data_IF_988849083771
#
_entry.id   IF_988849083771
#
_cell.length_a   1.000
_cell.length_b   1.000
_cell.length_c   1.000
_cell.angle_alpha   90.00
_cell.angle_beta   90.00
_cell.angle_gamma   90.00
#
_symmetry.space_group_name_H-M   'P 1'
#
loop_
_entity.id
_entity.type
_entity.pdbx_description
1 polymer ?
#
# COMPACT_ATOMS: atom_id res chain seq x y z
N UNK A 1 9.93 -4.81 22.30
CA UNK A 1 10.32 -4.27 23.36
C UNK A 1 11.22 -3.34 23.12
N UNK A 2 12.37 -3.75 23.38
CA UNK A 2 13.64 -3.06 23.77
C UNK A 2 14.46 -1.63 22.39
N UNK A 3 14.41 -1.98 21.04
CA UNK A 3 14.33 -1.39 20.55
C UNK A 3 13.64 -0.28 19.79
N UNK A 4 12.42 -0.51 20.10
CA UNK A 4 11.36 0.69 19.86
C UNK A 4 11.24 1.28 21.15
N UNK A 5 11.55 1.14 22.14
CA UNK A 5 11.68 2.09 23.48
C UNK A 5 12.77 2.96 23.21
N UNK A 6 14.36 2.24 22.65
CA UNK A 6 15.35 3.05 22.66
C UNK A 6 15.20 4.04 21.59
N UNK A 7 14.97 3.89 20.69
CA UNK A 7 14.33 4.65 19.62
C UNK A 7 13.14 5.88 19.67
N UNK A 8 12.27 5.46 20.95
CA UNK A 8 11.84 6.35 20.99
C UNK A 8 12.34 7.39 22.16
N UNK A 9 13.47 7.36 22.69
CA UNK A 9 14.16 7.99 23.82
C UNK A 9 15.16 8.95 22.82
N UNK A 10 15.46 8.35 21.52
CA UNK A 10 16.15 8.96 20.78
C UNK A 10 15.46 9.81 19.85
N UNK A 11 14.54 9.96 19.73
CA UNK A 11 13.33 10.69 19.14
C UNK A 11 12.81 12.18 20.28
N UNK A 12 13.13 11.24 21.52
CA UNK A 12 12.60 12.47 22.75
C UNK A 12 13.43 13.28 22.63
N UNK A 13 14.39 13.22 22.73
CA UNK A 13 15.98 13.91 22.68
C UNK A 13 16.58 14.78 21.59
N UNK A 14 16.21 14.45 20.20
CA UNK A 14 16.32 15.27 19.03
C UNK A 14 15.23 15.80 18.59
N UNK A 15 13.85 15.09 18.68
CA UNK A 15 12.68 15.74 17.58
C UNK A 15 11.74 15.15 18.75
N UNK A 16 11.16 16.14 19.75
CA UNK A 16 10.41 15.87 21.04
C UNK A 16 8.75 15.86 20.43
N UNK A 17 9.07 16.89 19.28
CA UNK A 17 7.43 16.59 18.67
C UNK A 17 6.99 16.00 17.64
N UNK A 18 8.26 14.93 16.58
CA UNK A 18 7.71 14.51 15.82
C UNK A 18 7.19 13.00 15.89
N UNK A 19 6.84 12.47 14.78
CA UNK A 19 5.92 11.13 14.18
C UNK A 19 7.09 10.65 13.32
N UNK A 20 7.52 9.54 13.74
CA UNK A 20 8.44 8.49 12.85
C UNK A 20 7.58 7.24 11.72
N UNK A 21 7.37 7.91 10.89
CA UNK A 21 6.57 6.86 9.83
C UNK A 21 7.91 6.23 8.98
N UNK A 22 7.57 4.84 9.77
CA UNK A 22 8.65 3.75 8.82
C UNK A 22 8.20 2.31 8.55
N UNK A 23 8.85 1.68 7.82
CA UNK A 23 9.04 0.29 7.45
C UNK A 23 9.47 -0.91 8.06
N UNK A 24 8.51 -1.68 8.66
CA UNK A 24 9.00 -3.32 9.49
C UNK A 24 8.12 -4.23 9.00
N UNK A 25 8.97 -5.36 9.35
CA UNK A 25 8.20 -6.80 9.28
C UNK A 25 7.99 -6.75 10.60
N UNK A 26 6.43 -7.24 10.84
CA UNK A 26 6.06 -7.25 12.57
C UNK A 26 5.61 -9.23 12.06
N UNK A 27 5.56 -9.70 13.47
CA UNK A 27 4.92 -10.57 13.63
C UNK A 27 3.53 -10.75 14.05
N UNK A 28 2.31 -11.31 13.84
CA UNK A 28 1.23 -11.75 14.72
C UNK A 28 1.17 -13.30 14.77
N UNK A 29 1.12 -13.77 16.50
CA UNK A 29 0.89 -15.72 17.07
C UNK A 29 -0.78 -15.34 17.03
N UNK A 30 -0.66 -16.52 16.78
CA UNK A 30 -2.48 -17.36 16.56
C UNK A 30 -1.76 -18.71 17.37
N UNK A 31 -3.27 -18.83 18.50
CA UNK A 31 -3.65 -20.43 18.49
C UNK A 31 -3.72 -21.49 17.81
N UNK A 32 -3.79 -22.26 17.81
CA UNK A 32 -3.63 -23.55 17.14
C UNK A 32 -5.71 -23.56 16.92
N UNK A 33 -5.80 -23.93 15.79
CA UNK A 33 -7.36 -23.81 15.38
C UNK A 33 -8.25 -22.37 15.16
N UNK A 34 -7.22 -21.22 15.69
CA UNK A 34 -7.79 -20.25 15.19
C UNK A 34 -6.73 -19.30 13.54
N UNK A 35 -6.02 -19.77 13.36
CA UNK A 35 -4.59 -18.91 12.23
C UNK A 35 -5.06 -18.97 11.08
N UNK A 36 -4.79 -17.96 10.25
CA UNK A 36 -5.50 -18.15 9.01
C UNK A 36 -4.43 -18.97 8.51
N UNK A 37 -4.98 -18.93 6.75
CA UNK A 37 -4.15 -19.96 5.88
C UNK A 37 -2.84 -19.42 5.46
N UNK A 38 -2.37 -17.67 6.26
CA UNK A 38 -0.91 -17.69 5.65
C UNK A 38 -0.23 -17.56 6.55
N UNK A 39 -0.64 -18.19 8.14
CA UNK A 39 0.12 -18.36 9.23
C UNK A 39 0.97 -19.34 9.38
N UNK A 40 1.83 -19.28 9.81
CA UNK A 40 2.93 -20.76 9.70
C UNK A 40 3.18 -21.34 11.21
N UNK A 41 3.36 -22.82 10.62
CA UNK A 41 3.81 -23.45 12.34
C UNK A 41 4.77 -22.77 12.92
N UNK A 42 5.20 -22.19 14.35
CA UNK A 42 6.30 -22.09 15.01
C UNK A 42 6.97 -23.38 15.32
N UNK A 43 8.04 -23.46 15.36
CA UNK A 43 9.24 -24.73 15.13
C UNK A 43 9.53 -24.45 16.55
N UNK A 44 9.09 -23.71 17.56
CA UNK A 44 9.31 -24.07 18.90
C UNK A 44 8.37 -24.47 19.85
N UNK A 45 6.92 -24.90 19.38
CA UNK A 45 6.10 -24.80 19.79
C UNK A 45 4.26 -25.65 19.25
N UNK A 46 3.88 -25.03 19.61
CA UNK A 46 2.19 -25.51 19.16
C UNK A 46 1.63 -24.00 18.27
N UNK A 47 2.23 -23.18 18.79
CA UNK A 47 2.09 -21.87 17.74
C UNK A 47 1.72 -21.78 16.28
N UNK A 48 1.09 -20.55 15.76
CA UNK A 48 1.49 -20.30 14.59
C UNK A 48 1.71 -18.41 14.90
N UNK A 49 2.45 -18.21 13.44
CA UNK A 49 2.68 -16.97 13.36
C UNK A 49 2.18 -16.18 12.02
N UNK A 50 1.80 -15.27 11.44
CA UNK A 50 1.99 -14.51 10.50
C UNK A 50 3.11 -13.51 10.73
N UNK A 51 3.18 -13.18 9.82
CA UNK A 51 4.56 -12.17 8.90
C UNK A 51 3.63 -10.68 8.24
N UNK A 52 3.81 -9.94 9.02
CA UNK A 52 3.08 -8.63 8.07
C UNK A 52 4.38 -7.47 7.65
N UNK A 53 4.00 -7.22 5.98
CA UNK A 53 4.63 -6.13 5.86
C UNK A 53 3.66 -4.80 6.37
N UNK A 54 4.29 -3.94 7.45
CA UNK A 54 3.75 -3.00 8.51
C UNK A 54 4.32 -1.78 8.50
N UNK A 55 3.51 -0.45 7.81
CA UNK A 55 4.03 0.96 8.56
C UNK A 55 3.80 1.10 9.73
N UNK A 56 5.03 1.23 10.32
CA UNK A 56 5.28 1.71 12.12
C UNK A 56 5.03 3.04 12.18
N UNK A 57 4.19 3.88 12.71
CA UNK A 57 3.98 5.30 13.51
C UNK A 57 4.76 5.46 15.09
N UNK A 58 5.84 5.97 15.01
CA UNK A 58 6.08 5.97 16.37
C UNK A 58 6.63 7.12 16.43
N UNK A 59 6.00 8.00 18.17
CA UNK A 59 6.27 9.38 18.40
C UNK A 59 7.00 9.11 20.14
N UNK A 60 7.26 10.19 20.27
CA UNK A 60 8.42 10.55 21.26
C UNK A 60 8.06 10.21 22.55
N UNK A 61 6.74 9.91 23.00
CA UNK A 61 6.43 9.43 24.14
C UNK A 61 5.80 7.54 23.95
N UNK A 62 6.63 7.41 22.97
CA UNK A 62 6.57 5.77 22.92
C UNK A 62 5.40 4.97 21.94
N UNK A 63 4.56 5.96 21.78
CA UNK A 63 3.15 5.04 21.13
C UNK A 63 3.67 4.67 19.99
N UNK A 64 3.22 3.54 19.87
CA UNK A 64 3.23 2.45 18.61
C UNK A 64 1.88 2.99 17.84
N UNK A 65 1.70 3.03 16.27
CA UNK A 65 0.44 2.68 15.52
C UNK A 65 1.24 2.04 14.19
N UNK A 66 0.11 0.99 14.03
CA UNK A 66 0.28 0.14 13.03
C UNK A 66 -0.29 0.25 11.91
N UNK A 67 0.05 -0.18 10.51
CA UNK A 67 -0.49 -0.48 9.59
C UNK A 67 -0.34 -1.36 8.97
N UNK A 68 -0.83 -2.76 8.48
CA UNK A 68 -0.43 -4.01 7.54
C UNK A 68 -0.67 -3.71 6.37
N UNK A 69 -0.21 -4.11 5.46
CA UNK A 69 0.08 -4.02 4.06
C UNK A 69 -1.24 -4.11 3.83
N UNK A 70 -1.79 -3.88 2.70
CA UNK A 70 -3.35 -4.24 2.74
C UNK A 70 -3.21 -4.43 1.01
N UNK A 71 -2.41 -4.54 0.07
CA UNK A 71 -1.86 -4.35 -1.07
C UNK A 71 -0.59 -5.02 -1.53
N UNK A 72 -0.80 -6.76 -1.54
CA UNK A 72 0.84 -7.67 -1.59
C UNK A 72 1.11 -7.16 -3.13
N UNK A 73 2.19 -7.60 -3.73
CA UNK A 73 2.89 -7.49 -4.84
C UNK A 73 2.74 -8.99 -5.17
N UNK A 74 1.93 -9.04 -6.41
CA UNK A 74 1.48 -10.38 -7.07
C UNK A 74 2.97 -11.27 -7.39
N UNK A 75 3.10 -12.40 -7.13
CA UNK A 75 4.21 -12.77 -7.26
C UNK A 75 5.34 -13.04 -6.31
N UNK A 76 5.97 -12.07 -5.50
CA UNK A 76 7.22 -11.62 -4.50
C UNK A 76 6.36 -11.76 -3.40
N UNK A 77 5.22 -10.92 -2.73
CA UNK A 77 4.48 -11.02 -1.41
C UNK A 77 3.27 -12.41 -1.53
N UNK A 78 2.88 -12.36 -2.72
CA UNK A 78 1.52 -13.29 -2.50
C UNK A 78 1.52 -14.34 -3.80
N UNK A 79 2.37 -15.20 -3.78
CA UNK A 79 2.29 -16.35 -4.98
C UNK A 79 0.77 -16.93 -5.18
N UNK A 80 -0.10 -17.21 -5.36
CA UNK A 80 -0.96 -18.34 -5.20
C UNK A 80 -0.85 -19.35 -5.69
N UNK A 81 -0.83 -20.55 -4.51
CA UNK A 81 -0.44 -21.68 -4.71
C UNK A 81 0.24 -22.63 -6.02
N UNK A 82 -1.28 -22.78 -6.57
CA UNK A 82 -1.29 -23.29 -7.54
C UNK A 82 -0.27 -22.61 -8.86
N UNK A 83 0.28 -21.61 -8.95
CA UNK A 83 0.71 -20.32 -9.86
C UNK A 83 2.51 -21.15 -9.41
N UNK A 84 2.31 -21.11 -7.63
CA UNK A 84 3.61 -21.27 -7.37
C UNK A 84 4.97 -22.88 -7.30
N UNK A 85 3.62 -23.93 -7.57
CA UNK A 85 3.49 -25.07 -7.83
C UNK A 85 4.24 -25.45 -9.12
N UNK A 86 3.81 -24.66 -10.19
CA UNK A 86 4.42 -24.52 -11.53
C UNK A 86 5.22 -23.80 -11.83
N UNK A 87 5.27 -22.53 -11.09
CA UNK A 87 6.59 -21.65 -11.23
C UNK A 87 7.75 -21.52 -10.67
N UNK A 88 7.45 -22.46 -9.50
CA UNK A 88 9.01 -22.46 -8.93
C UNK A 88 10.42 -22.26 -9.05
N UNK A 89 10.72 -22.69 -10.38
CA UNK A 89 11.76 -22.74 -11.12
C UNK A 89 12.25 -21.82 -11.62
N UNK A 90 10.90 -20.33 -11.84
CA UNK A 90 11.15 -19.08 -12.59
C UNK A 90 11.03 -17.93 -11.47
N UNK A 91 10.88 -18.93 -10.23
CA UNK A 91 10.94 -17.50 -8.89
C UNK A 91 12.20 -17.29 -8.80
N UNK A 92 12.82 -15.82 -9.13
CA UNK A 92 14.15 -15.40 -9.46
C UNK A 92 13.93 -15.16 -7.72
N UNK A 93 15.07 -15.43 -6.95
CA UNK A 93 15.53 -15.08 -5.85
C UNK A 93 15.34 -13.45 -5.72
N UNK A 94 14.33 -13.11 -5.24
CA UNK A 94 14.26 -11.32 -5.35
C UNK A 94 14.73 -10.93 -3.51
N UNK A 95 14.84 -11.22 -3.06
CA UNK A 95 15.78 -10.75 -1.09
C UNK A 95 14.48 -10.80 -0.79
N UNK A 96 13.11 -11.19 -1.27
CA UNK A 96 11.51 -11.22 -0.49
C UNK A 96 11.67 -12.47 0.70
N UNK A 97 10.81 -12.51 1.54
CA UNK A 97 10.25 -13.08 1.87
C UNK A 97 9.58 -14.36 1.18
N UNK A 98 9.63 -15.38 0.55
CA UNK A 98 9.34 -16.28 0.05
C UNK A 98 8.33 -16.81 0.40
N UNK A 99 6.39 -16.76 0.22
CA UNK A 99 5.72 -17.11 0.70
C UNK A 99 4.74 -16.31 1.05
N UNK A 100 3.13 -17.22 1.30
CA UNK A 100 1.86 -15.82 1.91
C UNK A 100 2.44 -14.86 3.11
N UNK A 101 2.40 -13.53 3.43
CA UNK A 101 1.95 -13.09 4.04
C UNK A 101 1.18 -12.36 4.33
N UNK A 102 0.59 -12.38 5.81
CA UNK A 102 -0.33 -11.64 6.17
C UNK A 102 -0.48 -10.19 5.59
N UNK A 103 -2.46 -9.73 4.98
CA UNK A 103 -2.61 -8.81 4.58
C UNK A 103 -3.81 -8.24 5.71
N UNK A 104 -3.54 -6.69 5.66
CA UNK A 104 -4.14 -5.98 6.12
C UNK A 104 -5.57 -5.77 5.26
N UNK A 105 -6.56 -5.14 5.95
CA UNK A 105 -8.26 -5.44 4.94
C UNK A 105 -8.38 -3.93 5.07
N UNK A 106 -8.10 -2.93 5.66
CA UNK A 106 -8.37 -1.50 5.62
C UNK A 106 -6.78 -0.64 5.51
N UNK A 107 -6.90 0.75 4.98
CA UNK A 107 -6.24 2.05 5.65
C UNK A 107 -6.17 2.37 6.71
N UNK A 108 -5.46 2.58 7.34
CA UNK A 108 -5.17 3.37 8.54
C UNK A 108 -4.81 4.62 8.49
N UNK A 109 -5.14 5.65 8.90
CA UNK A 109 -4.83 6.83 9.24
C UNK A 109 -3.96 6.43 10.69
N UNK A 110 -2.43 7.24 10.78
CA UNK A 110 -2.04 7.72 12.08
C UNK A 110 -2.04 8.50 12.50
N UNK A 111 -2.50 9.09 13.48
CA UNK A 111 -2.65 10.45 14.46
C UNK A 111 -1.45 10.86 15.16
N UNK A 112 -0.64 12.13 15.15
CA UNK A 112 0.11 12.63 16.12
C UNK A 112 -0.51 14.35 15.92
N UNK A 113 -0.67 14.62 17.22
CA UNK A 113 -1.00 16.53 17.65
C UNK A 113 -1.70 17.01 16.74
N UNK A 114 -3.15 16.16 16.33
CA UNK A 114 -4.14 16.30 15.70
C UNK A 114 -3.94 16.41 14.23
N UNK A 115 -2.68 16.28 13.93
CA UNK A 115 -2.66 15.61 12.20
C UNK A 115 -2.60 14.34 11.83
N UNK A 116 -3.66 14.13 11.37
CA UNK A 116 -3.37 12.52 10.43
C UNK A 116 -3.09 12.49 9.06
N UNK A 117 -2.27 11.44 9.05
CA UNK A 117 -0.96 11.43 7.73
C UNK A 117 -1.86 9.32 7.58
N UNK A 118 -1.73 9.09 6.58
CA UNK A 118 -1.79 8.08 5.34
C UNK A 118 -0.34 7.45 5.39
N UNK A 119 0.06 6.15 6.07
CA UNK A 119 0.74 5.83 5.56
C UNK A 119 0.56 4.46 5.03
N UNK A 120 1.05 4.89 3.97
CA UNK A 120 0.64 3.98 2.52
C UNK A 120 1.86 3.14 2.33
N UNK A 121 2.06 1.63 1.89
CA UNK A 121 3.25 0.93 1.93
C UNK A 121 3.26 0.70 0.28
N UNK A 122 4.53 1.54 -0.41
CA UNK A 122 4.50 0.70 -1.92
C UNK A 122 3.88 0.77 -2.58
N UNK A 123 3.57 -0.74 -3.12
CA UNK A 123 2.54 -0.84 -3.81
C UNK A 123 1.09 -0.49 -3.42
N UNK A 124 0.46 -0.46 -2.53
CA UNK A 124 -0.36 0.48 -2.14
C UNK A 124 -0.93 1.80 -3.00
N UNK A 125 -0.06 2.09 -3.07
CA UNK A 125 -0.16 3.63 -3.90
C UNK A 125 -0.60 3.43 -5.45
N UNK A 126 -0.30 1.89 -5.93
CA UNK A 126 -1.24 1.74 -7.15
C UNK A 126 -2.64 1.59 -7.58
N UNK A 127 -3.28 1.19 -6.19
CA UNK A 127 -4.73 1.07 -6.04
C UNK A 127 -5.60 2.27 -5.11
N UNK A 128 -6.03 3.12 -6.67
CA UNK A 128 -6.49 4.29 -6.52
C UNK A 128 -7.48 4.11 -4.77
N UNK A 129 -8.68 2.96 -5.15
CA UNK A 129 -9.92 3.11 -4.42
C UNK A 129 -9.41 2.50 -3.18
N UNK A 130 -8.03 2.09 -2.89
CA UNK A 130 -7.47 1.89 -1.80
C UNK A 130 -7.01 2.28 -0.81
N UNK A 131 -6.18 4.00 -1.57
CA UNK A 131 -5.71 4.76 -1.41
C UNK A 131 -6.61 5.76 -0.95
N UNK A 132 -7.40 6.01 -1.48
CA UNK A 132 -9.24 6.38 -0.90
C UNK A 132 -9.20 6.22 0.51
N UNK A 133 -9.11 5.20 0.63
CA UNK A 133 -9.67 4.47 2.34
C UNK A 133 -8.39 4.95 3.37
N UNK A 134 -7.28 5.47 2.80
CA UNK A 134 -6.95 5.79 4.38
C UNK A 134 -7.87 7.45 4.40
N UNK A 135 -7.48 8.11 3.44
CA UNK A 135 -8.14 9.26 3.20
C UNK A 135 -9.44 9.82 3.74
N UNK A 136 -10.32 8.59 3.46
CA UNK A 136 -11.92 8.58 3.82
C UNK A 136 -11.76 8.33 5.22
N UNK A 137 -10.43 7.84 6.12
CA UNK A 137 -10.55 7.39 7.56
C UNK A 137 -9.63 8.54 7.85
N UNK A 138 -9.50 10.29 7.41
CA UNK A 138 -8.86 11.03 7.59
C UNK A 138 -7.96 11.51 7.61
N UNK A 139 -6.97 10.72 6.83
CA UNK A 139 -5.56 11.10 6.67
C UNK A 139 -5.54 12.65 5.68
N UNK A 140 -5.09 13.84 6.50
CA UNK A 140 -4.78 14.89 5.57
C UNK A 140 -3.90 15.18 4.74
N UNK A 141 -2.45 14.27 5.06
CA UNK A 141 -1.54 13.94 3.63
C UNK A 141 -1.38 12.68 4.03
N UNK A 142 -0.46 12.45 2.88
CA UNK A 142 -0.13 11.05 3.15
C UNK A 142 1.82 10.53 2.87
N UNK A 143 1.94 9.27 3.89
CA UNK A 143 3.51 9.19 4.00
C UNK A 143 3.47 7.69 2.94
N UNK A 144 4.28 8.18 1.57
CA UNK A 144 4.28 6.49 1.14
C UNK A 144 5.90 6.12 1.78
N UNK A 145 6.06 4.95 2.18
CA UNK A 145 7.24 4.47 2.03
C UNK A 145 7.11 3.23 1.32
N UNK A 146 8.63 2.54 0.74
CA UNK A 146 8.54 1.85 -0.22
C UNK A 146 10.17 1.27 -0.12
N UNK A 147 9.86 -0.05 -0.29
CA UNK A 147 11.23 -0.67 -0.68
C UNK A 147 11.53 -0.59 -2.54
N UNK A 148 12.22 0.11 -3.06
CA UNK A 148 11.97 -0.10 -4.91
C UNK A 148 13.23 -0.79 -5.06
N UNK A 149 14.24 -1.30 -4.55
CA UNK A 149 15.70 -2.18 -4.70
C UNK A 149 15.15 -2.93 -5.80
N UNK A 150 14.11 -4.07 -5.61
CA UNK A 150 13.91 -4.77 -6.53
C UNK A 150 13.50 -4.58 -7.72
N UNK A 151 13.63 -3.57 -8.22
CA UNK A 151 13.59 -3.20 -9.51
C UNK A 151 14.38 -3.07 -10.06
N UNK A 152 15.52 -3.00 -9.22
CA UNK A 152 16.94 -2.34 -10.08
C UNK A 152 16.66 -0.71 -11.03
N UNK A 153 17.79 -0.66 -11.49
CA UNK A 153 17.18 0.69 -12.22
C UNK A 153 16.88 0.98 -13.27
N UNK A 154 15.43 0.48 -13.52
CA UNK A 154 14.65 0.65 -14.42
C UNK A 154 13.72 1.83 -14.51
N UNK A 155 12.64 1.43 -15.33
CA UNK A 155 11.97 2.24 -14.98
C UNK A 155 10.71 2.35 -14.26
N UNK A 156 10.46 1.28 -14.29
CA UNK A 156 9.50 0.24 -12.92
C UNK A 156 9.18 1.10 -11.57
N UNK A 157 10.98 1.80 -11.01
CA UNK A 157 10.68 2.37 -9.47
C UNK A 157 10.45 4.20 -10.14
N UNK A 158 10.01 4.68 -11.62
CA UNK A 158 9.90 5.75 -11.75
C UNK A 158 7.87 5.56 -12.10
N UNK A 159 7.92 4.67 -12.85
CA UNK A 159 6.00 4.59 -12.66
C UNK A 159 5.14 4.35 -11.51
N UNK A 160 6.01 3.89 -10.17
CA UNK A 160 5.54 3.68 -9.19
C UNK A 160 5.41 5.29 -8.90
N UNK A 161 6.34 5.91 -8.63
CA UNK A 161 6.75 7.70 -8.08
C UNK A 161 5.77 8.34 -9.14
N UNK A 162 5.64 8.31 -10.10
CA UNK A 162 4.75 8.73 -11.24
C UNK A 162 3.08 8.63 -11.18
N UNK A 163 3.20 7.50 -10.48
CA UNK A 163 1.41 6.55 -10.04
C UNK A 163 0.93 7.49 -8.79
N UNK A 164 1.84 8.10 -8.21
CA UNK A 164 1.68 8.85 -6.56
C UNK A 164 1.77 10.07 -6.98
N UNK A 165 1.64 10.78 -7.96
CA UNK A 165 0.94 11.63 -8.47
C UNK A 165 -0.28 11.67 -8.92
N UNK A 166 -0.87 10.96 -9.44
CA UNK A 166 -2.25 10.54 -9.82
C UNK A 166 -3.05 10.73 -8.45
N UNK A 167 -2.48 9.44 -7.46
CA UNK A 167 -2.81 9.29 -6.09
C UNK A 167 -3.21 11.17 -5.63
N UNK A 168 -1.94 11.83 -5.43
CA UNK A 168 -2.44 13.02 -5.25
C UNK A 168 -3.31 14.09 -5.49
N UNK A 169 -3.08 13.71 -7.33
CA UNK A 169 -4.54 14.61 -7.61
C UNK A 169 -5.73 14.24 -7.67
N UNK A 170 -6.25 12.71 -7.34
CA UNK A 170 -7.46 12.11 -7.29
C UNK A 170 -8.10 12.35 -6.10
N UNK A 171 -6.82 12.33 -5.28
CA UNK A 171 -7.64 12.50 -3.19
C UNK A 171 -7.25 14.08 -2.59
N UNK A 172 -7.09 14.69 -3.67
CA UNK A 172 -6.33 15.92 -3.40
C UNK A 172 -5.83 15.86 -1.96
N UNK A 173 -4.55 15.09 -1.81
CA UNK A 173 -3.48 14.75 -0.63
C UNK A 173 -2.06 14.91 -1.20
N UNK A 174 -1.40 16.13 -0.26
CA UNK A 174 0.17 16.16 -0.63
C UNK A 174 0.56 14.67 -0.32
N UNK A 175 2.05 14.40 -1.20
CA UNK A 175 2.23 13.23 -0.61
C UNK A 175 3.69 13.07 -0.07
N UNK A 176 5.07 12.74 1.00
CA UNK A 176 5.88 12.84 1.25
C UNK A 176 6.38 11.12 1.48
N UNK A 177 7.14 11.07 -0.24
CA UNK A 177 7.64 9.78 -0.10
C UNK A 177 8.74 9.33 0.23
N UNK A 178 9.44 8.57 0.55
CA UNK A 178 10.86 8.22 1.14
C UNK A 178 10.95 6.69 0.58
N UNK A 179 11.48 6.39 -0.09
CA UNK A 179 11.92 5.16 -0.88
C UNK A 179 13.80 5.10 -0.16
N UNK A 180 13.82 3.64 0.16
CA UNK A 180 15.36 3.21 0.41
C UNK A 180 16.41 2.66 -1.05
N UNK A 181 16.14 2.91 -2.27
CA UNK A 181 16.74 2.71 -3.30
C UNK A 181 16.27 3.59 -4.08
N UNK A 182 15.13 3.62 -4.51
CA UNK A 182 14.09 4.38 -5.74
C UNK A 182 14.07 6.18 -5.22
N UNK A 183 13.17 6.50 -5.83
CA UNK A 183 12.67 7.87 -6.11
C UNK A 183 12.14 8.26 -4.40
N UNK A 184 12.79 9.00 -3.75
CA UNK A 184 11.79 9.84 -2.58
C UNK A 184 11.62 11.24 -3.03
N UNK A 185 10.28 12.03 -2.32
CA UNK A 185 10.33 13.22 -3.01
C UNK A 185 9.32 13.74 -2.57
N UNK A 186 8.78 14.92 -2.55
CA UNK A 186 7.48 15.46 -2.21
C UNK A 186 6.42 15.68 -3.54
N UNK A 187 5.47 15.74 -3.10
CA UNK A 187 4.20 15.97 -3.89
C UNK A 187 3.15 16.60 -3.47
N UNK A 188 2.86 18.03 -4.59
CA UNK A 188 1.88 18.31 -4.02
C UNK A 188 0.82 17.78 -4.53
N UNK A 189 -0.87 18.56 -3.59
CA UNK A 189 -2.49 17.83 -3.77
C UNK A 189 -2.18 18.11 -5.35
N UNK A 190 -1.64 18.81 -6.13
CA UNK A 190 -2.10 18.74 -7.28
C UNK A 190 -1.44 17.81 -8.51
N UNK A 191 -0.10 17.34 -7.92
CA UNK A 191 0.45 16.17 -8.43
C UNK A 191 2.09 17.26 -8.97
N UNK A 192 2.09 18.43 -8.47
CA UNK A 192 3.31 18.85 -9.03
C UNK A 192 4.56 18.11 -8.25
N UNK A 193 5.91 18.03 -8.64
CA UNK A 193 6.84 17.25 -8.19
C UNK A 193 7.71 18.60 -7.53
N UNK A 194 7.81 18.54 -6.24
CA UNK A 194 9.11 19.57 -5.73
C UNK A 194 10.17 18.95 -5.20
N UNK A 195 10.89 18.94 -4.33
CA UNK A 195 12.04 18.41 -4.31
C UNK A 195 11.85 16.62 -4.19
N UNK A 196 12.81 16.48 -5.12
CA UNK A 196 13.41 14.37 -4.95
C UNK A 196 14.65 14.11 -4.71
N UNK A 197 14.72 13.49 -4.51
CA UNK A 197 15.86 12.43 -4.03
C UNK A 197 16.03 10.96 -5.17
N UNK A 198 17.19 10.92 -5.85
CA UNK A 198 17.15 9.84 -7.09
C UNK A 198 17.79 8.48 -6.51
N UNK A 199 17.67 7.54 -7.55
CA UNK A 199 17.91 6.08 -7.38
C UNK A 199 19.48 6.21 -6.23
N UNK A 200 19.89 5.58 -5.00
CA UNK A 200 20.41 5.51 -4.66
C UNK A 200 20.95 6.49 -4.12
N UNK A 201 20.66 7.53 -4.15
CA UNK A 201 21.15 8.58 -3.83
C UNK A 201 20.68 8.76 -2.17
N UNK A 202 21.75 9.21 -1.13
CA UNK A 202 22.07 9.20 0.09
C UNK A 202 21.31 10.90 0.55
N UNK A 203 20.71 10.74 1.72
CA UNK A 203 19.97 12.78 1.44
C UNK A 203 18.57 12.77 2.36
N UNK A 204 18.51 13.38 3.32
CA UNK A 204 17.60 14.48 3.37
C UNK A 204 16.32 15.44 2.66
N UNK A 205 15.47 15.42 2.82
CA UNK A 205 14.43 16.45 2.32
C UNK A 205 13.70 16.71 3.26
N UNK A 206 13.33 18.21 3.04
CA UNK A 206 12.48 19.04 4.09
C UNK A 206 11.90 19.68 3.06
N UNK A 207 10.29 19.76 3.47
CA UNK A 207 9.23 20.41 2.98
C UNK A 207 8.33 20.16 3.66
N UNK A 208 7.13 21.80 3.59
CA UNK A 208 6.30 21.95 4.21
C UNK A 208 5.12 21.27 3.54
N UNK A 209 4.37 20.66 4.44
CA UNK A 209 3.52 19.67 3.64
C UNK A 209 1.96 20.13 3.96
N UNK A 210 0.98 20.85 3.14
CA UNK A 210 -0.30 21.24 3.29
C UNK A 210 -1.56 20.18 3.64
N UNK A 211 -1.73 20.80 4.56
CA UNK A 211 -2.94 19.61 5.16
C UNK A 211 -4.45 19.63 4.56
N UNK A 212 -4.68 18.85 4.09
CA UNK A 212 -6.42 19.05 3.87
C UNK A 212 -7.35 18.08 4.25
N UNK A 213 -8.37 18.03 4.56
CA UNK A 213 -9.46 17.40 5.43
C UNK A 213 -10.67 16.94 4.25
N UNK A 214 -10.94 17.80 3.28
CA UNK A 214 -11.96 17.99 1.74
C UNK A 214 -11.67 16.37 1.06
N UNK A 215 -13.08 15.76 0.91
CA UNK A 215 -12.79 14.74 0.62
C UNK A 215 -13.19 14.96 -1.29
N UNK A 216 -12.64 14.44 -1.79
CA UNK A 216 -12.74 14.44 -3.53
C UNK A 216 -14.16 13.57 -3.76
N UNK A 217 -14.86 13.54 -5.20
CA UNK A 217 -15.88 13.00 -5.23
C UNK A 217 -15.33 11.33 -5.77
N UNK A 218 -13.94 11.24 -6.11
CA UNK A 218 -13.14 10.35 -6.76
C UNK A 218 -13.47 9.44 -4.89
N UNK A 219 -12.79 10.34 -3.89
CA UNK A 219 -12.45 9.87 -2.79
C UNK A 219 -13.50 9.06 -2.03
N UNK A 220 -14.93 10.00 -2.11
CA UNK A 220 -16.02 9.34 -1.54
C UNK A 220 -17.09 8.47 -2.50
N UNK A 221 -17.11 7.87 -3.49
CA UNK A 221 -17.67 7.14 -4.81
C UNK A 221 -16.53 6.49 -5.09
N UNK A 222 -15.51 6.61 -5.10
CA UNK A 222 -14.27 5.48 -5.60
C UNK A 222 -13.90 5.34 -6.88
N UNK A 223 -13.88 4.24 -7.63
CA UNK A 223 -13.81 4.03 -8.99
C UNK A 223 -14.85 3.98 -9.63
N UNK A 224 -15.98 4.62 -9.87
CA UNK A 224 -17.42 5.08 -10.47
C UNK A 224 -16.90 4.90 -12.04
N UNK A 225 -16.29 5.18 -12.46
CA UNK A 225 -16.24 4.96 -14.13
C UNK A 225 -16.06 3.47 -14.73
N UNK A 226 -14.93 2.96 -13.74
CA UNK A 226 -14.67 1.50 -14.06
C UNK A 226 -15.78 0.60 -13.73
N UNK A 227 -16.75 0.88 -12.70
CA UNK A 227 -18.24 0.38 -12.60
C UNK A 227 -19.29 0.96 -13.05
N UNK A 228 -19.36 1.74 -13.94
CA UNK A 228 -20.51 2.24 -14.87
C UNK A 228 -19.67 0.80 -15.93
N UNK A 229 -18.40 1.33 -16.48
CA UNK A 229 -17.86 0.10 -17.55
C UNK A 229 -18.20 -0.97 -17.51
N UNK A 230 -18.05 -1.59 -16.18
CA UNK A 230 -18.40 -3.11 -15.88
C UNK A 230 -20.02 -3.68 -16.10
N UNK A 231 -20.75 -2.52 -15.99
CA UNK A 231 -22.63 -2.62 -16.34
C UNK A 231 -22.60 -2.45 -17.63
N UNK A 232 -21.87 -1.45 -17.92
CA UNK A 232 -22.57 -1.35 -19.44
C UNK A 232 -21.68 -2.47 -20.63
N UNK A 233 -20.33 -3.25 -20.37
CA UNK A 233 -19.99 -4.30 -20.64
C UNK A 233 -20.75 -5.48 -20.84
N UNK A 234 -21.25 -5.79 -19.58
CA UNK A 234 -22.86 -6.80 -19.08
C UNK A 234 -23.94 -6.35 -20.12
N UNK A 235 -24.24 -5.49 -20.12
CA UNK A 235 -25.31 -4.70 -20.78
C UNK A 235 -25.12 -5.17 -22.14
N UNK A 236 -23.81 -5.33 -23.03
CA UNK A 236 -23.35 -5.01 -24.44
C UNK A 236 -23.38 -7.05 -24.29
N UNK A 237 -22.63 -7.53 -23.54
CA UNK A 237 -22.84 -8.92 -23.72
C UNK A 237 -24.53 -9.52 -23.84
N UNK A 238 -25.08 -8.97 -22.68
CA UNK A 238 -26.37 -10.18 -22.80
C UNK A 238 -27.60 -9.49 -23.97
N UNK A 239 -26.96 -8.45 -24.40
CA UNK A 239 -27.62 -7.55 -26.12
C UNK A 239 -27.03 -8.80 -27.38
N UNK A 240 -25.78 -9.04 -27.19
CA UNK A 240 -25.19 -9.78 -28.22
C UNK A 240 -26.06 -11.40 -27.81
N UNK A 241 -26.01 -11.66 -26.61
CA UNK A 241 -26.66 -12.89 -26.35
C UNK A 241 -28.09 -12.95 -27.05
N UNK A 242 -28.81 -12.49 -26.95
CA UNK A 242 -29.98 -11.98 -27.23
C UNK A 242 -30.79 -11.79 -28.87
N UNK A 243 -29.53 -11.13 -29.14
CA UNK A 243 -29.63 -10.69 -30.55
C UNK A 243 -29.07 -12.20 -31.74
N UNK A 244 -28.42 -12.65 -30.98
CA UNK A 244 -27.74 -14.02 -31.46
C UNK A 244 -28.61 -14.93 -31.43
N UNK A 245 -29.67 -14.99 -30.36
CA UNK A 245 -30.50 -16.52 -30.05
C UNK A 245 -32.01 -15.86 -30.69
N UNK A 246 -32.57 -14.63 -31.49
CA UNK A 246 -33.46 -14.12 -32.07
C UNK A 246 -32.81 -14.41 -33.57
N UNK A 247 -31.85 -13.91 -33.96
CA UNK A 247 -31.32 -14.77 -35.43
C UNK A 247 -31.35 -16.25 -35.81
N UNK A 248 -30.50 -17.35 -34.98
CA UNK A 248 -31.08 -18.48 -34.56
C UNK A 248 -32.53 -18.72 -34.63
N UNK A 249 -33.11 -18.38 -34.30
CA UNK A 249 -34.86 -18.07 -34.15
C UNK A 249 -35.31 -17.69 -35.79
N UNK A 250 -34.74 -17.01 -36.29
CA UNK A 250 -35.36 -16.85 -38.04
C UNK A 250 -34.53 -17.65 -38.60
N UNK A 251 -33.55 -18.18 -38.74
CA UNK A 251 -32.89 -19.42 -39.83
C UNK A 251 -33.77 -20.98 -39.38
N UNK A 252 -34.59 -20.83 -38.79
CA UNK A 252 -35.09 -22.27 -38.22
C UNK A 252 -36.56 -22.21 -38.96
N UNK A 253 -36.98 -21.20 -39.18
CA UNK A 253 -38.09 -20.98 -39.83
C UNK A 253 -38.31 -20.76 -41.25
#
# INVERSE_FOLDING_TARGET
GMFWQELADSLRRSHPGALLVTGANTLRYYAAGVQPRTARRDGLGEGYYDVFNTAVGLDSAGRIQLHHKGKLVIGVENTPTVVFDILQFLVIDLGGVVGQIGMGQHGTAFEHRGVKTGPAICYEGLYGDFFGDFVRRGAQFMAIISNDGWWGDTPGYKHLFTISRLRAIEHRRAIARSANTGMSGFISARGDIGQTLGWEKRGVLTAAVPLNSQLTFYTRYGDYLGRISEYLMLLCVLYYIAYRAKKKNHLVK
#
